data_IF_078870498448
#
_entry.id   IF_078870498448
#
_cell.length_a   1.000
_cell.length_b   1.000
_cell.length_c   1.000
_cell.angle_alpha   90.00
_cell.angle_beta   90.00
_cell.angle_gamma   90.00
#
_symmetry.space_group_name_H-M   'P 1'
#
loop_
_entity.id
_entity.type
_entity.pdbx_description
1 polymer ?
#
# COMPACT_ATOMS: atom_id res chain seq x y z
N UNK A 1 -10.76 8.88 14.62
CA UNK A 1 -10.38 8.50 12.99
C UNK A 1 -10.59 7.69 11.94
N UNK A 2 -11.20 7.32 11.14
CA UNK A 2 -11.38 5.93 10.91
C UNK A 2 -10.36 5.29 10.01
N UNK A 3 -9.63 4.34 9.91
CA UNK A 3 -8.68 4.12 9.14
C UNK A 3 -9.26 2.88 8.57
N UNK A 4 -9.41 3.19 7.07
CA UNK A 4 -9.72 2.23 6.03
C UNK A 4 -8.65 1.24 4.88
N UNK A 5 -8.38 0.27 5.47
CA UNK A 5 -7.36 -0.46 4.77
C UNK A 5 -8.09 -1.53 3.49
N UNK A 6 -7.68 -0.78 2.28
CA UNK A 6 -7.69 -0.68 0.86
C UNK A 6 -6.71 -1.49 0.35
N UNK A 7 -5.87 -2.22 1.17
CA UNK A 7 -5.50 -3.63 0.67
C UNK A 7 -5.90 -5.25 1.10
N UNK A 8 -5.30 -5.86 0.51
CA UNK A 8 -6.15 -7.34 0.82
C UNK A 8 -5.20 -8.54 1.60
N UNK A 9 -4.59 -7.49 3.01
CA UNK A 9 -4.21 -8.07 3.66
C UNK A 9 -4.80 -7.56 4.78
N UNK A 10 -4.98 -8.10 6.06
CA UNK A 10 -4.97 -7.59 7.43
C UNK A 10 -3.48 -6.86 7.85
N UNK A 11 -3.59 -6.05 8.75
CA UNK A 11 -2.29 -5.27 8.97
C UNK A 11 -2.06 -4.54 10.29
N UNK A 12 -1.19 -5.51 10.96
CA UNK A 12 -0.95 -5.16 12.62
C UNK A 12 0.10 -4.12 13.01
N UNK A 13 -0.52 -2.72 13.65
CA UNK A 13 0.42 -2.01 14.30
C UNK A 13 1.20 -2.47 15.71
N UNK A 14 2.11 -2.31 15.51
CA UNK A 14 2.83 -2.63 16.69
C UNK A 14 3.32 -1.21 17.68
N UNK A 15 2.96 -1.80 19.29
CA UNK A 15 4.23 -0.41 20.03
C UNK A 15 5.72 -0.38 19.68
N UNK A 16 6.61 0.43 20.77
CA UNK A 16 7.78 -0.11 20.48
C UNK A 16 8.46 -1.50 20.95
N UNK A 17 7.56 -1.82 21.85
CA UNK A 17 7.52 -3.44 22.18
C UNK A 17 7.82 -4.38 21.08
N UNK A 18 7.08 -3.99 20.22
CA UNK A 18 6.44 -5.03 19.19
C UNK A 18 5.22 -5.82 19.74
N UNK A 19 4.65 -5.18 20.68
CA UNK A 19 3.14 -5.89 21.21
C UNK A 19 1.97 -4.99 19.74
N UNK A 20 1.24 -5.97 19.87
CA UNK A 20 0.27 -5.43 18.78
C UNK A 20 -0.96 -3.53 19.55
N UNK A 21 -0.54 -2.82 18.95
CA UNK A 21 -1.74 -1.25 19.71
C UNK A 21 -3.10 -2.07 18.66
N UNK A 22 -2.97 -2.61 16.84
CA UNK A 22 -4.17 -2.78 16.85
C UNK A 22 -3.98 -3.08 15.71
N UNK A 23 -5.30 -4.40 14.76
CA UNK A 23 -5.45 -5.05 13.87
C UNK A 23 -6.28 -4.27 13.00
N UNK A 24 -5.86 -3.84 11.85
CA UNK A 24 -6.88 -3.21 10.58
C UNK A 24 -7.02 -4.17 9.67
N UNK A 25 -8.35 -4.73 9.73
CA UNK A 25 -8.92 -5.73 8.92
C UNK A 25 -9.08 -5.13 7.40
N UNK A 26 -8.91 -5.86 6.02
CA UNK A 26 -9.01 -5.63 4.88
C UNK A 26 -10.92 -5.32 5.16
N UNK A 27 -10.79 -3.59 4.08
CA UNK A 27 -12.31 -3.62 4.14
C UNK A 27 -13.46 -4.35 3.37
N UNK A 28 -12.94 -4.86 2.49
CA UNK A 28 -13.26 -5.89 1.60
C UNK A 28 -13.39 -4.72 -0.25
N UNK A 29 -12.47 -3.65 -0.04
CA UNK A 29 -12.31 -3.60 -0.86
C UNK A 29 -10.80 -2.88 -1.67
N UNK A 30 -10.36 -3.23 -2.21
CA UNK A 30 -8.64 -2.92 -2.92
C UNK A 30 -8.79 -1.34 -4.03
N UNK A 31 -7.86 -0.68 -3.43
CA UNK A 31 -7.09 -0.02 -4.36
C UNK A 31 -6.25 0.17 -4.94
N UNK A 32 -5.94 0.07 -6.57
CA UNK A 32 -5.58 -0.15 -7.30
C UNK A 32 -4.86 0.85 -8.47
N UNK A 33 -3.76 1.18 -8.88
CA UNK A 33 -3.61 1.67 -9.92
C UNK A 33 -3.19 0.84 -11.49
N UNK A 34 -3.83 1.23 -12.33
CA UNK A 34 -4.29 0.50 -13.69
C UNK A 34 -2.70 0.60 -14.06
N UNK A 35 -2.20 -0.72 -14.49
CA UNK A 35 -0.57 -1.10 -15.03
C UNK A 35 -0.85 -1.25 -16.68
N UNK A 36 0.42 -0.51 -17.30
CA UNK A 36 0.24 -0.92 -18.07
C UNK A 36 1.89 -1.90 -19.05
N UNK A 37 1.85 -2.26 -19.66
CA UNK A 37 3.02 -3.08 -20.03
C UNK A 37 3.28 -3.02 -21.71
N UNK A 38 4.81 -2.46 -21.70
CA UNK A 38 5.04 -2.45 -23.53
C UNK A 38 6.81 -3.36 -23.69
N UNK A 39 6.51 -3.56 -24.57
CA UNK A 39 7.60 -4.31 -24.61
C UNK A 39 8.26 -3.79 -25.59
N UNK A 40 9.98 -3.37 -24.97
CA UNK A 40 10.40 -2.44 -25.54
C UNK A 40 11.93 -2.89 -26.52
N UNK A 41 12.37 -4.09 -25.72
CA UNK A 41 13.36 -5.31 -26.32
C UNK A 41 13.68 -6.19 -25.44
N UNK A 42 14.98 -6.39 -25.99
CA UNK A 42 15.76 -8.17 -24.90
C UNK A 42 16.52 -8.00 -24.49
N UNK A 43 16.82 -8.52 -23.58
CA UNK A 43 18.27 -9.21 -23.24
C UNK A 43 18.43 -10.40 -22.87
N UNK A 44 19.76 -10.92 -23.53
CA UNK A 44 19.62 -12.21 -23.17
C UNK A 44 18.46 -13.21 -23.82
N UNK A 45 17.68 -12.64 -25.18
CA UNK A 45 17.00 -13.72 -24.61
C UNK A 45 15.11 -13.35 -23.58
N UNK A 46 15.92 -12.43 -22.85
CA UNK A 46 14.93 -11.90 -21.89
C UNK A 46 13.86 -10.89 -22.20
N UNK A 47 12.91 -10.71 -22.15
CA UNK A 47 11.67 -9.54 -22.41
C UNK A 47 12.40 -8.54 -21.66
N UNK A 48 12.59 -7.24 -22.15
CA UNK A 48 12.12 -5.98 -20.94
C UNK A 48 11.26 -5.44 -21.43
N UNK A 49 10.53 -5.51 -20.40
CA UNK A 49 9.38 -4.28 -20.82
C UNK A 49 9.28 -2.89 -19.93
N UNK A 50 8.35 -1.96 -20.82
CA UNK A 50 8.45 -0.66 -20.19
C UNK A 50 7.26 -0.80 -19.33
N UNK A 51 7.38 -0.37 -17.75
CA UNK A 51 5.92 -0.24 -16.96
C UNK A 51 5.43 0.89 -16.78
N UNK A 52 3.89 1.32 -16.95
CA UNK A 52 3.62 2.72 -16.62
C UNK A 52 2.50 2.29 -15.85
N UNK A 53 1.86 3.65 -14.68
CA UNK A 53 1.00 3.49 -13.80
C UNK A 53 -0.01 4.74 -14.23
N UNK A 54 -1.36 4.13 -13.93
CA UNK A 54 -1.96 5.40 -14.68
C UNK A 54 -3.00 5.71 -13.82
N UNK A 55 -4.47 5.55 -13.94
CA UNK A 55 -5.61 5.82 -12.80
C UNK A 55 -5.78 4.96 -11.70
N UNK A 56 -6.41 5.31 -10.63
CA UNK A 56 -6.32 4.55 -9.51
C UNK A 56 -7.48 4.00 -9.40
N UNK A 57 -8.33 2.98 -9.22
CA UNK A 57 -9.04 2.68 -8.82
C UNK A 57 -10.05 2.30 -7.50
N UNK A 58 -10.85 1.88 -6.91
CA UNK A 58 -11.08 1.58 -5.70
C UNK A 58 -10.95 2.59 -4.87
N UNK A 59 -10.30 3.58 -4.85
CA UNK A 59 -10.37 4.61 -3.79
C UNK A 59 -11.07 5.52 -3.66
N UNK A 60 -11.70 5.47 -2.67
CA UNK A 60 -13.10 6.04 -2.49
C UNK A 60 -12.65 7.81 -2.37
N UNK A 61 -13.83 8.46 -2.68
CA UNK A 61 -13.68 9.98 -1.87
C UNK A 61 -13.05 10.31 -1.00
N UNK A 62 -12.58 11.48 -0.78
CA UNK A 62 -11.84 11.87 0.67
C UNK A 62 -13.79 12.06 1.64
N UNK A 63 -13.75 11.24 2.74
CA UNK A 63 -14.13 11.67 3.90
C UNK A 63 -14.15 12.34 5.09
N UNK A 64 -14.49 12.82 5.91
CA UNK A 64 -14.07 13.44 7.38
C UNK A 64 -13.65 12.12 7.88
N UNK A 65 -12.63 13.05 9.01
CA UNK A 65 -11.90 12.25 9.67
C UNK A 65 -11.45 10.67 9.41
N UNK A 66 -11.30 10.25 8.09
CA UNK A 66 -11.13 9.18 7.44
C UNK A 66 -9.95 9.30 6.54
N UNK A 67 -8.76 8.31 6.84
CA UNK A 67 -7.31 7.92 5.94
C UNK A 67 -7.85 6.34 5.34
N UNK A 68 -7.13 6.49 4.55
CA UNK A 68 -6.63 5.02 3.47
C UNK A 68 -5.41 4.73 3.24
N UNK A 69 -5.33 2.99 3.72
CA UNK A 69 -3.81 2.92 3.52
C UNK A 69 -4.17 1.90 2.04
N UNK A 70 -3.39 2.16 1.37
CA UNK A 70 -3.15 1.49 0.42
C UNK A 70 -1.46 0.77 -0.33
N UNK A 71 -1.34 0.38 -1.34
CA UNK A 71 -0.25 -0.21 -1.16
C UNK A 71 1.08 1.74 -1.76
N UNK A 72 1.94 0.87 -2.22
CA UNK A 72 3.02 2.01 -2.04
C UNK A 72 2.99 2.36 -3.78
N UNK A 73 2.75 1.44 -4.62
CA UNK A 73 2.65 1.87 -6.18
C UNK A 73 1.12 2.63 -6.30
N UNK A 74 0.30 2.26 -5.73
CA UNK A 74 -1.37 3.36 -5.57
C UNK A 74 -1.18 4.48 -5.47
N UNK A 75 -0.50 4.80 -3.54
CA UNK A 75 -0.01 6.33 -3.57
C UNK A 75 0.91 6.77 -4.38
N UNK A 76 1.64 6.17 -4.61
CA UNK A 76 2.48 7.27 -5.41
C UNK A 76 1.57 7.55 -6.90
N UNK A 77 0.83 6.65 -7.48
CA UNK A 77 -0.16 7.09 -8.49
C UNK A 77 -1.43 7.89 -7.87
N UNK A 78 -1.32 8.29 -6.51
CA UNK A 78 -2.29 9.27 -6.46
C UNK A 78 -1.45 10.37 -5.08
N UNK A 79 -0.92 10.74 -5.30
CA UNK A 79 0.14 12.14 -4.56
C UNK A 79 -0.43 13.48 -4.29
N UNK A 80 -1.42 13.59 -4.82
CA UNK A 80 -2.14 14.55 -4.77
C UNK A 80 -3.35 14.38 -3.59
N UNK A 81 -3.89 13.17 -2.87
CA UNK A 81 -4.18 13.07 -2.04
C UNK A 81 -3.76 12.82 -0.62
N UNK A 82 -3.94 13.88 0.79
CA UNK A 82 -3.42 13.85 1.36
C UNK A 82 -3.68 12.59 2.36
N UNK A 83 -4.93 12.20 2.29
CA UNK A 83 -5.81 10.95 3.27
C UNK A 83 -5.85 10.15 2.99
N UNK A 84 -4.52 9.12 1.79
CA UNK A 84 -3.97 8.28 1.52
C UNK A 84 -2.59 7.99 2.13
N UNK A 85 -2.67 6.82 2.61
CA UNK A 85 -1.39 6.41 3.58
C UNK A 85 -0.47 5.42 2.64
N UNK A 86 0.91 4.76 3.26
CA UNK A 86 1.13 3.44 3.65
C UNK A 86 1.85 2.81 4.73
N UNK A 87 1.74 1.99 4.55
CA UNK A 87 2.54 1.63 5.85
C UNK A 87 4.22 1.26 5.97
N UNK A 88 4.75 2.02 7.29
CA UNK A 88 6.15 2.55 7.32
C UNK A 88 6.78 1.43 8.77
N UNK A 89 8.13 1.52 8.47
CA UNK A 89 8.41 1.06 9.61
C UNK A 89 8.21 -0.67 10.10
N UNK A 90 8.04 -1.43 8.72
CA UNK A 90 7.77 -2.41 8.90
C UNK A 90 8.78 -3.47 10.07
N UNK A 91 8.54 -4.41 10.90
CA UNK A 91 9.09 -5.29 11.72
C UNK A 91 9.06 -6.75 11.35
N UNK A 92 9.95 -7.39 11.02
CA UNK A 92 10.15 -8.99 10.70
C UNK A 92 10.71 -9.21 12.25
N UNK A 93 10.18 -10.92 11.67
CA UNK A 93 10.55 -11.91 12.55
C UNK A 93 11.42 -12.90 12.34
N UNK A 94 12.46 -13.59 13.49
CA UNK A 94 13.51 -14.13 12.92
C UNK A 94 13.44 -14.81 11.70
N UNK A 95 12.79 -15.55 10.79
CA UNK A 95 12.53 -15.73 9.73
C UNK A 95 12.25 -15.18 8.35
N UNK A 96 12.33 -13.24 8.87
CA UNK A 96 12.46 -12.39 8.17
C UNK A 96 10.69 -12.19 7.42
N UNK A 97 9.86 -12.80 7.67
CA UNK A 97 8.50 -12.30 7.57
C UNK A 97 8.46 -11.17 8.43
N UNK A 98 7.56 -10.52 7.69
CA UNK A 98 6.87 -9.19 8.12
C UNK A 98 5.83 -9.44 9.24
N UNK A 99 5.55 -9.35 10.20
CA UNK A 99 4.73 -9.19 11.54
C UNK A 99 3.98 -8.24 11.52
N UNK A 100 4.22 -7.02 11.52
CA UNK A 100 3.31 -5.76 11.32
C UNK A 100 4.36 -4.43 11.18
N UNK A 101 4.11 -3.22 11.30
CA UNK A 101 4.61 -1.53 10.95
C UNK A 101 4.54 -1.09 12.28
N UNK A 102 4.84 -0.55 12.69
CA UNK A 102 5.08 0.88 13.70
C UNK A 102 4.60 2.19 13.38
N UNK A 103 4.29 2.55 11.95
CA UNK A 103 4.38 3.87 11.49
C UNK A 103 3.03 3.75 10.27
N UNK A 104 2.63 5.06 9.83
CA UNK A 104 2.08 4.93 8.64
C UNK A 104 2.87 6.07 7.62
N UNK A 105 2.64 6.62 6.80
CA UNK A 105 3.79 7.57 5.75
C UNK A 105 2.92 7.57 4.73
N UNK A 106 3.25 8.94 4.65
CA UNK A 106 2.54 9.53 2.92
C UNK A 106 3.54 9.64 1.77
N UNK A 107 3.56 9.38 0.47
CA UNK A 107 4.28 9.85 -0.41
C UNK A 107 4.66 11.12 -0.85
#
# INVERSE_FOLDING_TARGET
MNIINLTPHAINFLREDNSVLATIEPSGMIARAAQTREAVGEVNGIVVNQCSYGAVTGLPDPQPETIYLVSALTAQACRDRSDVFITDDAVRDENGRIIGCKAIARI
#
